data_IF_865148922459
#
_entry.id   IF_865148922459
#
_cell.length_a   1.000
_cell.length_b   1.000
_cell.length_c   1.000
_cell.angle_alpha   90.00
_cell.angle_beta   90.00
_cell.angle_gamma   90.00
#
_symmetry.space_group_name_H-M   'P 1'
#
loop_
_entity.id
_entity.type
_entity.pdbx_description
1 polymer ?
#
# COMPACT_ATOMS: atom_id res chain seq x y z
N UNK A 1 -7.41 9.45 -13.27
CA UNK A 1 -7.14 9.17 -11.76
C UNK A 1 -6.33 9.65 -11.22
N UNK A 2 -6.58 9.92 -9.98
CA UNK A 2 -5.45 10.64 -9.04
C UNK A 2 -5.06 9.70 -8.09
N UNK A 3 -3.61 10.08 -7.31
CA UNK A 3 -2.91 8.96 -6.33
C UNK A 3 -3.82 9.19 -5.66
N UNK A 4 -3.99 8.55 -4.48
CA UNK A 4 -4.62 8.25 -3.52
C UNK A 4 -3.41 7.66 -2.27
N UNK A 5 -3.58 8.29 -0.67
CA UNK A 5 -2.64 8.29 0.13
C UNK A 5 -3.08 7.55 1.48
N UNK A 6 -2.30 6.63 2.34
CA UNK A 6 -3.09 6.06 3.54
C UNK A 6 -1.39 6.02 3.99
N UNK A 7 -1.45 6.88 5.02
CA UNK A 7 0.10 6.94 6.01
C UNK A 7 1.07 6.84 4.97
N UNK A 8 2.00 5.83 4.72
CA UNK A 8 2.93 5.59 4.09
C UNK A 8 2.67 4.91 2.48
N UNK A 9 1.14 4.44 2.42
CA UNK A 9 1.30 3.65 1.38
C UNK A 9 1.01 4.76 0.39
N UNK A 10 0.82 4.73 -0.94
CA UNK A 10 0.59 5.75 -2.19
C UNK A 10 0.55 4.55 -3.20
N UNK A 11 -1.06 5.01 -3.45
CA UNK A 11 -1.76 4.00 -4.71
C UNK A 11 -1.62 5.03 -6.28
N UNK A 12 -0.93 5.07 -7.20
CA UNK A 12 -0.66 5.43 -8.37
C UNK A 12 -1.44 4.90 -9.65
N UNK A 13 -2.27 5.33 -10.05
CA UNK A 13 -3.11 4.78 -11.01
C UNK A 13 -2.30 4.58 -12.26
N UNK A 14 -1.99 3.63 -12.97
CA UNK A 14 -1.57 2.46 -13.72
C UNK A 14 -2.43 2.37 -15.11
N UNK A 15 -1.96 1.87 -16.27
CA UNK A 15 -2.88 1.39 -17.58
C UNK A 15 -3.07 -0.78 -16.82
N UNK A 16 -1.98 -0.88 -16.72
CA UNK A 16 -2.00 -2.32 -16.52
C UNK A 16 -1.62 -2.65 -15.08
N UNK A 17 -1.96 -3.86 -15.07
CA UNK A 17 -1.03 -4.51 -13.39
C UNK A 17 0.20 -5.20 -14.33
N UNK A 18 1.01 -5.93 -13.72
CA UNK A 18 1.92 -6.72 -14.34
C UNK A 18 2.44 -7.41 -13.20
N UNK A 19 3.22 -8.66 -13.09
CA UNK A 19 3.60 -9.19 -12.08
C UNK A 19 2.77 -11.06 -11.92
N UNK A 20 3.06 -11.53 -11.11
CA UNK A 20 2.75 -12.36 -10.39
C UNK A 20 1.93 -12.13 -9.39
N UNK A 21 0.78 -12.66 -9.48
CA UNK A 21 -0.51 -13.52 -8.63
C UNK A 21 -0.05 -13.25 -7.32
N UNK A 22 -0.08 -12.61 -6.06
CA UNK A 22 0.41 -12.99 -4.47
C UNK A 22 -0.57 -13.41 -3.91
N UNK A 23 -0.98 -14.54 -3.41
CA UNK A 23 -2.08 -14.89 -2.62
C UNK A 23 -2.54 -14.39 -1.34
N UNK A 24 -2.34 -13.06 -1.26
CA UNK A 24 -3.02 -12.09 -0.02
C UNK A 24 -3.41 -10.70 -0.76
N UNK A 25 -3.95 -9.64 -0.19
CA UNK A 25 -4.43 -8.43 -0.13
C UNK A 25 -3.50 -7.14 0.67
N UNK A 26 -2.70 -7.37 1.52
CA UNK A 26 -1.57 -6.55 2.36
C UNK A 26 -1.26 -5.74 0.88
N UNK A 27 -1.04 -4.51 0.97
CA UNK A 27 -0.25 -3.92 0.38
C UNK A 27 1.29 -3.09 1.50
N UNK A 28 0.93 -3.16 2.58
CA UNK A 28 2.29 -2.78 3.21
C UNK A 28 2.46 -3.42 4.60
N UNK A 29 3.34 -4.00 5.55
CA UNK A 29 3.16 -3.88 6.46
C UNK A 29 3.71 -2.69 6.99
N UNK A 30 3.13 -1.64 8.01
CA UNK A 30 2.87 -0.54 8.61
C UNK A 30 4.40 -0.45 9.42
N UNK A 31 4.52 0.68 10.18
CA UNK A 31 5.93 1.03 10.67
C UNK A 31 6.00 0.31 12.41
N UNK A 32 4.67 0.24 12.83
CA UNK A 32 4.65 -0.50 13.93
C UNK A 32 4.39 -1.84 14.19
N UNK A 33 5.15 -2.78 14.86
CA UNK A 33 4.90 -3.96 14.73
C UNK A 33 3.46 -4.38 14.86
N UNK A 34 2.96 -4.94 13.63
CA UNK A 34 1.56 -5.58 13.83
C UNK A 34 0.78 -4.60 13.00
N UNK A 35 0.22 -3.51 12.48
CA UNK A 35 -0.35 -2.89 11.70
C UNK A 35 0.11 -3.50 10.13
N UNK A 36 -0.83 -2.94 9.63
CA UNK A 36 -1.24 -3.32 7.85
C UNK A 36 -1.73 -2.84 7.37
N UNK A 37 -1.57 -2.06 6.02
CA UNK A 37 -2.32 -1.47 5.13
C UNK A 37 -3.07 -2.97 4.38
N UNK A 38 -4.27 -2.87 4.11
CA UNK A 38 -4.95 -4.49 3.44
C UNK A 38 -5.78 -3.56 2.99
N UNK A 39 -6.39 -4.59 1.50
CA UNK A 39 -7.89 -4.65 1.61
C UNK A 39 -8.56 -5.60 2.39
N UNK A 40 -9.51 -4.97 2.55
CA UNK A 40 -10.42 -5.90 3.39
C UNK A 40 -11.86 -5.88 2.96
N UNK A 41 -12.04 -5.23 2.18
CA UNK A 41 -13.47 -5.39 1.40
C UNK A 41 -13.37 -5.31 -0.16
N UNK A 42 -15.13 -5.36 -1.29
CA UNK A 42 -14.26 -5.71 -2.67
C UNK A 42 -13.58 -6.81 -3.20
N UNK A 43 -13.76 -6.27 -4.61
CA UNK A 43 -13.28 -7.85 -5.24
C UNK A 43 -11.50 -7.15 -5.69
N UNK A 44 -10.50 -7.82 -5.29
CA UNK A 44 -9.17 -7.15 -5.78
C UNK A 44 -8.47 -8.20 -5.53
N UNK A 45 -7.20 -8.18 -6.65
CA UNK A 45 -5.88 -8.76 -6.86
C UNK A 45 -4.65 -7.96 -6.83
N UNK A 46 -3.98 -8.84 -5.80
CA UNK A 46 -2.31 -8.05 -5.61
C UNK A 46 -1.04 -8.95 -6.36
N UNK A 47 -0.63 -8.34 -7.35
CA UNK A 47 0.88 -8.91 -8.41
C UNK A 47 2.09 -8.56 -8.09
N UNK A 48 2.87 -8.68 -7.65
CA UNK A 48 4.11 -8.87 -7.33
C UNK A 48 5.34 -8.29 -8.95
N UNK A 49 5.65 -7.60 -9.22
CA UNK A 49 6.85 -7.31 -10.09
C UNK A 49 8.12 -6.95 -9.25
N UNK A 50 9.21 -7.68 -9.76
CA UNK A 50 10.63 -7.21 -9.35
C UNK A 50 10.69 -6.65 -7.72
N UNK A 51 9.84 -7.04 -6.41
CA UNK A 51 9.32 -6.35 -5.49
C UNK A 51 8.28 -5.20 -5.23
N UNK A 52 8.02 -4.76 -6.60
CA UNK A 52 7.04 -3.73 -6.91
C UNK A 52 5.69 -4.60 -6.96
N UNK A 53 4.64 -3.75 -5.90
CA UNK A 53 3.48 -4.47 -5.55
C UNK A 53 2.51 -3.70 -6.76
N UNK A 54 0.99 -4.55 -7.36
CA UNK A 54 0.45 -3.73 -7.85
C UNK A 54 -1.00 -4.40 -7.94
N UNK A 55 -2.01 -3.26 -7.65
CA UNK A 55 -3.30 -4.03 -7.16
C UNK A 55 -4.10 -3.73 -8.25
N UNK A 56 -4.70 -4.71 -8.60
CA UNK A 56 -6.26 -4.48 -9.62
C UNK A 56 -7.46 -4.67 -8.46
N UNK A 57 -8.17 -4.02 -8.77
CA UNK A 57 -9.63 -3.68 -8.18
C UNK A 57 -10.57 -3.63 -9.17
N UNK A 58 -11.65 -5.01 -9.20
CA UNK A 58 -12.31 -5.29 -9.68
C UNK A 58 -13.80 -4.76 -9.81
N UNK A 59 -14.15 -4.59 -7.94
CA UNK A 59 -15.36 -4.13 -8.20
C UNK A 59 -15.22 -2.88 -7.99
N UNK A 60 -16.58 -1.86 -8.10
CA UNK A 60 -16.72 -0.71 -8.40
C UNK A 60 -15.68 0.30 -7.06
N UNK A 61 -15.65 -0.10 -6.13
CA UNK A 61 -14.49 -0.05 -5.03
C UNK A 61 -14.24 -1.06 -4.40
N UNK A 62 -12.48 -0.91 -3.42
CA UNK A 62 -12.26 -2.06 -3.18
C UNK A 62 -12.08 -1.15 -1.27
N UNK A 63 -11.84 -1.39 -0.59
CA UNK A 63 -11.52 -0.98 0.72
C UNK A 63 -9.82 -0.90 1.44
N UNK A 64 -9.55 0.14 1.04
CA UNK A 64 -7.91 -0.11 2.30
C UNK A 64 -8.46 0.63 3.68
N UNK A 65 -8.07 -0.44 4.81
CA UNK A 65 -7.84 -0.02 5.73
C UNK A 65 -6.35 -0.22 6.29
N UNK A 66 -6.29 0.11 7.56
CA UNK A 66 -5.30 0.30 8.09
C UNK A 66 -5.65 0.71 9.62
N UNK A 67 -5.17 -0.16 11.06
CA UNK A 67 -5.90 -0.26 12.15
C UNK A 67 -5.98 1.78 12.67
N UNK A 68 -4.69 2.25 12.59
CA UNK A 68 -4.71 4.00 13.15
C UNK A 68 -4.92 4.24 12.24
N UNK A 69 -5.61 4.43 10.93
CA UNK A 69 -6.11 5.39 9.82
C UNK A 69 -7.62 5.04 9.63
N UNK A 70 -8.15 6.06 8.85
CA UNK A 70 -9.46 5.87 8.21
C UNK A 70 -9.57 5.20 6.74
N UNK A 71 -10.37 4.06 6.78
CA UNK A 71 -10.44 3.46 5.53
C UNK A 71 -10.62 4.20 4.62
N UNK A 72 -10.25 4.29 3.68
CA UNK A 72 -10.03 4.71 2.24
C UNK A 72 -10.51 3.83 0.78
N UNK A 73 -12.08 4.21 0.09
CA UNK A 73 -12.17 3.82 -1.30
C UNK A 73 -11.34 3.54 -1.44
N UNK A 74 -10.92 2.85 -2.83
CA UNK A 74 -10.21 3.03 -3.81
C UNK A 74 -10.96 2.48 -5.00
N UNK A 75 -11.56 2.90 -5.97
CA UNK A 75 -12.04 2.95 -7.04
C UNK A 75 -11.31 1.64 -7.78
N UNK A 76 -12.58 0.98 -8.77
CA UNK A 76 -12.21 0.40 -9.95
C UNK A 76 -11.07 0.79 -10.77
N UNK A 77 -9.86 -0.25 -10.78
CA UNK A 77 -8.47 -0.04 -11.63
C UNK A 77 -7.53 -0.41 -11.43
N UNK A 78 -6.43 -0.43 -12.37
CA UNK A 78 -4.91 -0.57 -11.77
C UNK A 78 -3.78 0.35 -11.17
N UNK A 79 -3.76 -0.09 -10.11
CA UNK A 79 -2.41 0.87 -9.37
C UNK A 79 -1.76 0.46 -8.85
N UNK A 80 0.07 1.40 -8.91
CA UNK A 80 0.90 0.87 -8.69
C UNK A 80 0.76 1.28 -6.96
N UNK A 81 1.80 -0.08 -6.14
CA UNK A 81 2.12 0.13 -4.51
C UNK A 81 3.22 1.30 -4.53
N UNK A 82 3.30 2.25 -3.77
CA UNK A 82 4.45 2.71 -3.31
C UNK A 82 4.20 3.10 -2.27
N UNK A 83 5.45 2.41 -1.37
CA UNK A 83 5.61 3.12 0.10
C UNK A 83 6.49 4.09 0.37
N UNK A 84 6.43 4.94 1.31
CA UNK A 84 6.79 6.32 1.61
C UNK A 84 7.43 5.86 3.21
N UNK A 85 9.24 5.50 2.66
CA UNK A 85 9.54 5.98 3.71
C UNK A 85 10.02 7.23 4.58
N UNK A 86 10.04 7.12 5.75
CA UNK A 86 10.50 8.10 6.08
C UNK A 86 11.82 8.52 6.46
N UNK A 87 12.67 9.22 5.36
CA UNK A 87 14.06 8.95 5.41
C UNK A 87 14.29 9.94 7.03
N UNK A 88 15.00 9.21 7.59
CA UNK A 88 15.91 9.97 9.43
C UNK A 88 17.33 9.45 8.67
N UNK A 89 17.86 10.84 8.47
CA UNK A 89 19.63 11.08 8.30
C UNK A 89 20.47 10.99 9.89
N UNK A 90 19.71 10.83 10.81
CA UNK A 90 20.58 10.54 11.92
C UNK A 90 20.20 9.16 12.52
N UNK A 91 21.58 8.49 12.17
CA UNK A 91 21.74 7.14 12.59
C UNK A 91 22.18 7.74 14.67
N UNK A 92 21.99 6.90 15.23
CA UNK A 92 22.47 6.92 16.76
C UNK A 92 23.39 7.84 16.91
N UNK A 93 22.70 8.91 17.83
CA UNK A 93 24.49 9.34 18.45
C UNK A 93 24.16 9.18 19.59
N UNK A 94 25.50 8.83 20.40
CA UNK A 94 25.82 8.77 21.96
C UNK A 94 25.81 10.20 21.78
N UNK A 95 25.05 10.34 23.42
CA UNK A 95 24.52 11.40 24.01
C UNK A 95 25.81 10.99 24.99
N UNK A 96 27.59 11.71 25.24
CA UNK A 96 28.27 11.61 25.59
C UNK A 96 28.08 12.78 26.70
N UNK A 97 27.88 13.31 27.79
CA UNK A 97 27.50 14.21 28.88
C UNK A 97 26.80 15.65 28.48
#
# INVERSE_FOLDING_TARGET
MQAIRQGDVILLPVQEVTGEMIPHLTLAEGEVTGHKHRITEGEAQLFNKDGTLYLRVFSKTALLTHEEHQAIPIPQGHWMVKIQREYEPEGWRYVAD
#
